data_IF_093575873314
#
_entry.id   IF_093575873314
#
_cell.length_a   1.000
_cell.length_b   1.000
_cell.length_c   1.000
_cell.angle_alpha   90.00
_cell.angle_beta   90.00
_cell.angle_gamma   90.00
#
_symmetry.space_group_name_H-M   'P 1'
#
loop_
_entity.id
_entity.type
_entity.pdbx_description
1 polymer ?
#
# COMPACT_ATOMS: atom_id res chain seq x y z
N UNK A 1 -2.78 -8.20 -20.96
CA UNK A 1 -2.40 -9.58 -19.96
C UNK A 1 -3.05 -10.95 -20.50
N UNK A 2 -1.98 -11.59 -20.20
CA UNK A 2 -2.23 -13.12 -20.78
C UNK A 2 -3.25 -13.57 -20.74
N UNK A 3 -4.00 -14.66 -20.39
CA UNK A 3 -5.39 -15.52 -20.20
C UNK A 3 -4.43 -16.25 -19.67
N UNK A 4 -4.98 -16.65 -18.30
CA UNK A 4 -4.66 -17.51 -17.20
C UNK A 4 -3.73 -16.80 -16.27
N UNK A 5 -3.16 -15.54 -16.43
CA UNK A 5 -2.85 -14.86 -15.34
C UNK A 5 -3.05 -14.50 -14.58
N UNK A 6 -2.55 -14.38 -13.24
CA UNK A 6 -3.60 -13.95 -12.06
C UNK A 6 -2.55 -12.74 -11.50
N UNK A 7 -3.32 -11.92 -10.75
CA UNK A 7 -3.11 -10.70 -10.73
C UNK A 7 -3.92 -10.50 -8.98
N UNK A 8 -2.57 -10.78 -7.90
CA UNK A 8 -3.42 -9.80 -6.46
C UNK A 8 -2.87 -8.92 -6.46
N UNK A 9 -3.01 -7.78 -5.39
CA UNK A 9 -3.62 -6.89 -4.93
C UNK A 9 -3.33 -6.87 -3.51
N UNK A 10 -2.14 -6.30 -3.26
CA UNK A 10 -2.02 -5.91 -1.31
C UNK A 10 -2.30 -4.34 -1.04
N UNK A 11 -3.40 -4.09 -0.31
CA UNK A 11 -2.88 -2.68 0.07
C UNK A 11 -2.10 -2.82 1.05
N UNK A 12 -0.62 -1.54 1.09
CA UNK A 12 -0.20 -1.18 2.23
C UNK A 12 -0.79 -1.35 3.72
N UNK A 13 -0.45 -1.73 4.70
CA UNK A 13 -0.33 -1.69 6.46
C UNK A 13 -0.74 -0.06 6.80
N UNK A 14 -1.77 0.11 7.52
CA UNK A 14 -1.95 1.19 7.85
C UNK A 14 -0.45 2.14 8.24
N UNK A 15 -0.76 3.85 8.18
CA UNK A 15 0.45 4.61 8.67
C UNK A 15 -0.24 5.38 9.64
N UNK A 16 0.93 6.22 10.52
CA UNK A 16 -0.05 6.95 10.79
C UNK A 16 -1.29 8.02 10.07
N UNK A 17 -0.56 8.81 9.30
CA UNK A 17 -2.11 9.48 8.01
C UNK A 17 -2.65 8.74 8.06
N UNK A 18 -2.54 7.37 7.57
CA UNK A 18 -4.13 6.36 8.00
C UNK A 18 -5.28 6.92 8.23
N UNK A 19 -4.30 6.72 10.11
CA UNK A 19 -5.23 6.72 10.97
C UNK A 19 -6.12 8.24 11.34
N UNK A 20 -5.26 8.91 11.14
CA UNK A 20 -5.48 10.54 11.15
C UNK A 20 -6.20 10.76 10.18
N UNK A 21 -6.70 9.68 9.70
CA UNK A 21 -7.30 9.98 7.54
C UNK A 21 -6.62 11.53 6.73
N UNK A 22 -5.70 11.07 6.89
CA UNK A 22 -5.04 12.07 5.85
C UNK A 22 -4.89 12.09 4.20
N UNK A 23 -4.86 12.59 3.40
CA UNK A 23 -4.13 12.21 2.00
C UNK A 23 -2.49 11.81 2.11
N UNK A 24 -2.15 10.81 1.88
CA UNK A 24 -0.94 10.57 1.92
C UNK A 24 -0.25 10.38 0.59
N UNK A 25 -1.04 10.16 -0.69
CA UNK A 25 -0.40 10.60 -1.92
C UNK A 25 1.16 9.67 -1.89
N UNK A 26 1.89 10.60 -2.45
CA UNK A 26 3.64 10.70 -2.89
C UNK A 26 4.45 10.78 -1.40
N UNK A 27 3.86 11.33 -0.30
CA UNK A 27 4.28 11.62 0.73
C UNK A 27 4.90 10.47 1.49
N UNK A 28 6.30 10.06 2.04
CA UNK A 28 6.88 8.88 2.34
C UNK A 28 6.55 8.62 3.74
N UNK A 29 5.36 7.95 4.10
CA UNK A 29 4.95 7.90 5.82
C UNK A 29 5.37 6.20 5.92
N UNK A 30 6.17 6.32 6.89
CA UNK A 30 6.01 4.59 7.05
C UNK A 30 5.28 4.21 7.92
N UNK A 31 4.75 2.84 8.24
CA UNK A 31 3.64 1.99 8.61
C UNK A 31 4.26 2.16 9.94
N UNK A 32 2.97 2.30 10.75
CA UNK A 32 2.72 2.41 11.91
C UNK A 32 2.52 0.67 12.57
N UNK A 33 2.78 0.46 13.99
CA UNK A 33 2.59 -0.70 14.68
C UNK A 33 1.41 -1.94 13.64
N UNK A 34 0.33 -0.85 13.94
CA UNK A 34 -1.05 -1.68 13.98
C UNK A 34 -0.67 -1.92 11.87
N UNK A 35 0.07 -1.17 11.26
CA UNK A 35 0.00 -1.70 9.69
C UNK A 35 1.39 -2.75 9.74
N UNK A 36 2.31 -2.66 10.31
CA UNK A 36 2.83 -3.78 10.78
C UNK A 36 2.35 -5.37 10.96
N UNK A 37 1.61 -5.64 12.09
CA UNK A 37 0.86 -6.36 12.25
C UNK A 37 -0.23 -6.35 11.11
N UNK A 38 -0.72 -5.67 10.61
CA UNK A 38 -1.64 -6.20 9.12
C UNK A 38 -0.95 -6.66 8.44
N UNK A 39 0.23 -6.55 8.20
CA UNK A 39 0.81 -7.09 6.66
C UNK A 39 1.75 -8.12 7.14
N UNK A 40 1.53 -8.71 8.81
CA UNK A 40 2.10 -10.07 9.44
C UNK A 40 1.13 -10.48 8.95
N UNK A 41 -0.20 -10.52 9.32
CA UNK A 41 -1.69 -11.15 9.17
C UNK A 41 -1.87 -11.48 7.95
N UNK A 42 -1.56 -10.72 7.07
CA UNK A 42 -1.79 -10.64 5.65
C UNK A 42 -0.99 -11.70 4.87
N UNK A 43 0.01 -11.79 5.00
CA UNK A 43 1.28 -12.68 5.26
C UNK A 43 1.00 -14.01 5.64
N UNK A 44 0.53 -14.05 6.68
CA UNK A 44 0.40 -15.62 7.01
C UNK A 44 -1.15 -16.07 6.52
N UNK A 45 -2.37 -15.16 6.32
CA UNK A 45 -3.30 -16.03 5.72
C UNK A 45 -2.93 -16.18 4.37
N UNK A 46 -2.48 -15.46 3.26
CA UNK A 46 -1.92 -15.57 2.08
C UNK A 46 -1.04 -17.16 1.77
N UNK A 47 -0.23 -17.17 3.12
CA UNK A 47 0.53 -18.74 3.20
C UNK A 47 -0.30 -19.82 3.33
N UNK A 48 -1.55 -19.54 4.06
CA UNK A 48 -2.35 -20.45 4.92
C UNK A 48 -3.46 -20.85 3.29
N UNK A 49 -3.86 -19.94 2.46
CA UNK A 49 -4.77 -19.88 1.51
C UNK A 49 -4.70 -19.63 0.07
N UNK A 50 -3.53 -19.44 -0.20
CA UNK A 50 -2.86 -19.33 -1.47
C UNK A 50 -1.40 -19.87 -1.48
N UNK A 51 -0.95 -21.19 -0.85
CA UNK A 51 0.52 -21.63 -1.00
C UNK A 51 1.44 -21.03 -2.07
N UNK A 52 0.77 -21.47 -3.17
CA UNK A 52 1.58 -20.84 -4.73
C UNK A 52 2.03 -19.92 -4.73
N UNK A 53 1.33 -19.26 -3.46
CA UNK A 53 1.60 -17.27 -3.67
C UNK A 53 3.15 -17.00 -4.05
N UNK A 54 4.00 -18.50 -3.16
CA UNK A 54 5.48 -17.80 -2.85
C UNK A 54 6.24 -17.98 -4.41
N UNK A 55 5.58 -18.43 -5.19
CA UNK A 55 6.09 -19.21 -6.83
C UNK A 55 5.94 -17.34 -7.97
N UNK A 56 4.90 -16.33 -7.25
CA UNK A 56 4.14 -15.03 -7.30
C UNK A 56 5.57 -14.19 -8.03
N UNK A 57 5.71 -13.36 -9.00
CA UNK A 57 6.47 -12.06 -9.07
C UNK A 57 5.84 -11.18 -8.36
N UNK A 58 7.19 -10.82 -6.86
CA UNK A 58 6.14 -9.69 -5.92
C UNK A 58 6.95 -8.27 -6.95
N UNK A 59 6.30 -7.35 -6.57
CA UNK A 59 6.73 -5.88 -7.09
C UNK A 59 5.67 -4.93 -6.13
N UNK A 60 6.96 -4.33 -5.87
CA UNK A 60 6.24 -3.44 -4.76
C UNK A 60 6.88 -1.34 -5.57
N UNK A 61 5.96 -0.35 -5.06
CA UNK A 61 5.94 0.57 -5.01
C UNK A 61 7.12 1.39 -4.74
N UNK A 62 8.07 2.08 -4.48
CA UNK A 62 9.44 2.60 -3.63
C UNK A 62 9.24 3.42 -2.44
N UNK A 63 7.56 3.48 -1.85
CA UNK A 63 7.62 3.81 -1.30
C UNK A 63 7.49 3.23 0.11
N UNK A 64 8.19 3.94 1.39
CA UNK A 64 8.78 3.03 2.34
C UNK A 64 7.31 2.26 3.40
N UNK A 65 5.59 2.64 3.17
CA UNK A 65 4.78 2.13 3.96
C UNK A 65 4.70 0.95 2.44
N UNK A 66 4.91 0.64 1.33
CA UNK A 66 4.49 -0.13 0.30
C UNK A 66 5.91 -1.30 0.59
N UNK A 67 6.83 -0.89 0.75
CA UNK A 67 8.19 -1.39 1.03
C UNK A 67 8.32 -2.36 2.29
N UNK A 68 7.91 -1.68 3.01
CA UNK A 68 7.73 -2.25 4.71
C UNK A 68 7.08 -3.35 4.51
N UNK A 69 5.14 -2.94 4.15
CA UNK A 69 4.44 -4.31 3.96
C UNK A 69 4.95 -5.24 3.17
N UNK A 70 5.72 -5.17 2.00
CA UNK A 70 5.90 -6.38 1.26
C UNK A 70 7.35 -7.11 2.11
N UNK A 71 8.22 -6.66 2.79
CA UNK A 71 9.38 -7.12 3.69
C UNK A 71 8.45 -7.86 4.65
N UNK A 72 7.45 -7.16 5.53
CA UNK A 72 6.67 -8.00 6.30
C UNK A 72 5.91 -9.33 6.02
N UNK A 73 5.54 -9.20 4.98
CA UNK A 73 4.63 -10.40 4.42
C UNK A 73 5.28 -11.36 3.34
N UNK A 74 6.96 -11.16 2.80
CA UNK A 74 7.55 -11.84 2.26
C UNK A 74 8.12 -12.68 3.44
N UNK A 75 8.22 -11.85 4.75
CA UNK A 75 9.04 -12.61 5.77
C UNK A 75 7.91 -14.08 6.59
N UNK A 76 6.64 -13.20 6.30
CA UNK A 76 5.46 -13.91 7.05
C UNK A 76 5.56 -15.35 6.25
N UNK A 77 5.47 -15.49 4.67
CA UNK A 77 5.58 -16.09 3.36
C UNK A 77 7.02 -17.29 3.68
N UNK A 78 8.00 -16.78 4.45
CA UNK A 78 8.95 -17.60 4.72
C UNK A 78 10.12 -17.59 3.36
N UNK A 79 10.03 -16.39 2.60
CA UNK A 79 10.52 -15.57 1.63
C UNK A 79 11.90 -14.54 1.83
N UNK A 80 12.50 -14.42 1.35
CA UNK A 80 13.87 -13.28 1.32
C UNK A 80 13.06 -12.08 1.51
N UNK A 81 13.33 -11.15 2.92
CA UNK A 81 12.65 -9.84 2.67
C UNK A 81 12.57 -8.99 1.43
N UNK A 82 14.09 -9.10 1.09
CA UNK A 82 14.00 -8.19 -0.28
C UNK A 82 14.65 -8.54 -1.24
N UNK A 83 13.73 -9.54 -1.74
CA UNK A 83 14.61 -10.38 -2.85
C UNK A 83 12.87 -10.09 -3.39
N UNK A 84 12.84 -8.32 -3.88
CA UNK A 84 11.83 -8.49 -4.57
C UNK A 84 11.37 -7.16 -5.41
N UNK A 85 11.00 -6.94 -6.65
CA UNK A 85 11.05 -6.18 -7.34
C UNK A 85 10.25 -4.58 -7.19
N UNK A 86 11.49 -3.34 -7.04
CA UNK A 86 10.33 -2.07 -7.21
C UNK A 86 10.24 -1.47 -8.25
N UNK A 87 8.72 -0.59 -8.35
CA UNK A 87 8.24 -0.60 -9.71
C UNK A 87 7.95 1.18 -9.28
N UNK A 88 8.02 2.09 -10.09
CA UNK A 88 7.51 3.59 -9.59
C UNK A 88 6.75 3.92 -10.35
N UNK A 89 6.11 2.92 -11.13
CA UNK A 89 4.74 3.00 -11.56
C UNK A 89 3.80 2.85 -10.41
N UNK A 90 3.98 2.20 -9.68
CA UNK A 90 3.02 1.73 -8.75
C UNK A 90 3.14 3.20 -7.79
N UNK A 91 3.29 3.83 -8.01
CA UNK A 91 3.64 5.38 -7.02
C UNK A 91 1.92 5.85 -6.97
N UNK A 92 1.05 5.76 -5.74
CA UNK A 92 -0.07 5.94 -5.86
C UNK A 92 -0.14 7.83 -5.97
N UNK A 93 -1.16 8.31 -6.46
CA UNK A 93 -1.37 9.70 -6.83
C UNK A 93 -1.03 10.49 -6.23
N UNK A 94 -0.43 11.90 -6.30
CA UNK A 94 0.02 12.75 -5.78
C UNK A 94 -1.32 13.68 -5.16
N UNK A 95 -0.94 13.82 -3.94
CA UNK A 95 -2.63 14.89 -3.70
C UNK A 95 -1.91 16.25 -3.67
N UNK A 96 -0.92 16.48 -3.74
CA UNK A 96 -0.12 17.98 -4.29
C UNK A 96 -0.47 18.44 -2.38
N UNK A 97 -0.99 19.71 -2.35
CA UNK A 97 -1.29 20.59 -0.99
C UNK A 97 -2.27 20.13 0.04
N UNK A 98 -2.87 18.79 -0.69
CA UNK A 98 -3.66 18.02 0.14
C UNK A 98 -2.80 17.18 1.20
N UNK A 99 -1.69 16.93 0.99
CA UNK A 99 -0.85 15.55 1.41
C UNK A 99 -0.72 16.18 2.98
N UNK A 100 -0.66 15.07 4.01
CA UNK A 100 -0.70 15.88 5.10
C UNK A 100 -2.21 16.15 5.90
N UNK A 101 -2.96 16.59 4.82
CA UNK A 101 -4.31 17.36 5.60
C UNK A 101 -5.64 16.28 6.07
N UNK A 102 -5.94 16.39 6.86
CA UNK A 102 -7.17 15.74 7.05
C UNK A 102 -8.23 15.61 6.48
N UNK A 103 -8.97 14.28 4.91
CA UNK A 103 -10.35 14.12 4.59
C UNK A 103 -11.40 14.94 4.74
N UNK A 104 -11.82 15.14 6.36
CA UNK A 104 -12.81 15.83 6.67
C UNK A 104 -12.37 17.29 6.41
N UNK A 105 -11.35 18.01 6.13
CA UNK A 105 -11.44 19.76 5.83
C UNK A 105 -11.22 19.89 4.55
N UNK A 106 -10.67 19.54 3.43
CA UNK A 106 -11.28 19.33 2.52
C UNK A 106 -12.37 19.75 1.93
N UNK A 107 -13.30 19.39 2.40
CA UNK A 107 -14.76 19.77 1.40
C UNK A 107 -14.35 21.30 1.65
N UNK A 108 -14.40 21.62 2.56
CA UNK A 108 -13.81 23.21 3.03
C UNK A 108 -13.39 24.05 2.07
N UNK A 109 -11.65 23.77 2.39
CA UNK A 109 -10.76 24.15 1.52
C UNK A 109 -10.59 24.12 0.06
N UNK A 110 -11.17 22.64 0.01
CA UNK A 110 -10.49 22.44 -1.58
C UNK A 110 -11.79 22.01 -2.43
N UNK A 111 -13.87 21.84 -2.43
CA UNK A 111 -14.55 21.20 -3.12
C UNK A 111 -14.58 20.81 -4.12
N UNK A 112 -13.71 21.49 -5.40
CA UNK A 112 -13.47 21.20 -6.48
C UNK A 112 -13.04 20.10 -6.37
N UNK A 113 -11.38 19.82 -6.13
CA UNK A 113 -10.51 19.21 -6.17
C UNK A 113 -10.72 17.92 -5.45
N UNK A 114 -11.80 17.89 -4.53
CA UNK A 114 -12.49 16.77 -3.64
C UNK A 114 -13.14 16.07 -4.64
N UNK A 115 -14.34 16.65 -4.96
CA UNK A 115 -15.12 16.08 -6.30
C UNK A 115 -14.70 15.24 -7.28
N UNK A 116 -13.63 16.25 -8.10
CA UNK A 116 -12.52 15.53 -9.38
C UNK A 116 -12.30 14.15 -8.97
N UNK A 117 -11.26 14.23 -7.47
CA UNK A 117 -11.28 12.71 -6.71
C UNK A 117 -11.98 11.87 -6.40
N UNK A 118 -13.18 12.05 -6.43
CA UNK A 118 -14.46 11.21 -6.07
C UNK A 118 -14.96 10.47 -7.39
N UNK A 119 -15.00 11.08 -8.09
CA UNK A 119 -15.57 10.96 -10.11
C UNK A 119 -14.52 9.56 -10.38
N UNK A 120 -13.10 9.83 -10.10
CA UNK A 120 -12.19 9.01 -10.15
C UNK A 120 -12.60 7.27 -10.15
#
# INVERSE_FOLDING_TARGET
MRPGLKLYFVRHGETDWNAERRYQGQTDIPLNARGRDQSRRNGDALRAFLPAITQADFVASPLVRTRETMEILRTSLGLDPAAYRIDRRLIELSYGAWEGQLQSSLPQSDPHGLADRERD
#
